data_IF_572954725147
#
_entry.id   IF_572954725147
#
_cell.length_a   1.000
_cell.length_b   1.000
_cell.length_c   1.000
_cell.angle_alpha   90.00
_cell.angle_beta   90.00
_cell.angle_gamma   90.00
#
_symmetry.space_group_name_H-M   'P 1'
#
loop_
_entity.id
_entity.type
_entity.pdbx_description
1 polymer ?
#
# COMPACT_ATOMS: atom_id res chain seq x y z
N UNK A 1 28.81 -50.65 -22.69
CA UNK A 1 28.59 -50.90 -21.14
C UNK A 1 28.85 -49.50 -20.72
N UNK A 2 27.06 -48.75 -20.52
CA UNK A 2 26.52 -47.79 -19.79
C UNK A 2 25.76 -47.16 -19.90
N UNK A 3 24.63 -48.06 -19.36
CA UNK A 3 23.13 -47.64 -19.50
C UNK A 3 23.40 -46.15 -18.39
N UNK A 4 22.46 -45.17 -18.47
CA UNK A 4 22.28 -44.08 -17.23
C UNK A 4 20.76 -44.43 -17.29
N UNK A 5 20.62 -44.07 -16.17
CA UNK A 5 19.37 -44.42 -15.68
C UNK A 5 18.08 -43.50 -15.08
N UNK A 6 17.12 -43.99 -15.53
CA UNK A 6 15.77 -43.04 -15.63
C UNK A 6 15.54 -42.93 -13.82
N UNK A 7 15.81 -41.55 -13.17
CA UNK A 7 14.65 -41.62 -12.29
C UNK A 7 13.95 -40.71 -11.79
N UNK A 8 12.35 -40.87 -11.73
CA UNK A 8 11.08 -40.26 -12.07
C UNK A 8 11.40 -39.12 -10.68
N UNK A 9 10.82 -37.64 -10.83
CA UNK A 9 11.09 -36.58 -9.72
C UNK A 9 9.65 -36.76 -9.66
N UNK A 10 9.36 -37.41 -8.25
CA UNK A 10 7.85 -37.07 -6.70
C UNK A 10 7.99 -36.08 -6.75
N UNK A 11 6.95 -35.60 -7.21
CA UNK A 11 6.49 -34.39 -6.02
C UNK A 11 6.15 -34.34 -4.41
N UNK A 12 7.21 -34.30 -3.83
CA UNK A 12 6.98 -33.91 -2.17
C UNK A 12 6.49 -33.17 -1.65
N UNK A 13 5.78 -32.80 -1.91
CA UNK A 13 4.44 -32.08 -1.06
C UNK A 13 5.19 -31.48 0.49
N UNK A 14 6.11 -31.14 1.07
CA UNK A 14 5.98 -30.99 2.39
C UNK A 14 7.26 -29.78 2.01
N UNK A 15 7.18 -28.65 3.20
CA UNK A 15 8.32 -27.65 3.20
C UNK A 15 8.53 -26.43 2.01
N UNK A 16 7.71 -25.90 1.92
CA UNK A 16 7.82 -24.26 1.38
C UNK A 16 7.09 -23.46 2.42
N UNK A 17 6.73 -23.73 3.78
CA UNK A 17 6.28 -22.93 5.02
C UNK A 17 7.10 -20.88 4.69
N UNK A 18 5.63 -20.62 4.00
CA UNK A 18 5.96 -19.04 3.98
C UNK A 18 5.64 -18.55 4.80
N UNK A 19 6.27 -18.37 5.94
CA UNK A 19 6.31 -18.04 7.31
C UNK A 19 5.43 -16.86 7.31
N UNK A 20 4.58 -17.07 7.36
CA UNK A 20 3.10 -15.95 8.06
C UNK A 20 3.66 -14.90 8.83
N UNK A 21 3.77 -13.45 7.88
CA UNK A 21 3.52 -11.92 8.34
C UNK A 21 2.77 -11.67 9.24
N UNK A 22 1.18 -12.53 8.91
CA UNK A 22 0.08 -12.15 9.13
C UNK A 22 -0.74 -12.66 10.21
N UNK A 23 0.24 -13.20 11.15
CA UNK A 23 0.14 -13.47 12.17
C UNK A 23 0.14 -12.82 13.45
N UNK A 24 -0.61 -11.76 13.48
CA UNK A 24 -0.41 -10.54 14.19
C UNK A 24 -2.20 -10.21 14.63
N UNK A 25 -2.82 -11.75 14.75
CA UNK A 25 -4.22 -11.75 15.57
C UNK A 25 -3.92 -12.44 16.54
N UNK A 26 -2.97 -12.37 17.27
CA UNK A 26 -3.15 -13.24 18.77
C UNK A 26 -4.13 -13.05 19.76
N UNK A 27 -5.13 -12.39 19.63
CA UNK A 27 -6.33 -12.48 20.11
C UNK A 27 -6.96 -12.38 19.50
N UNK A 28 -8.51 -13.09 19.55
CA UNK A 28 -9.66 -13.07 18.71
C UNK A 28 -10.83 -12.28 19.02
N UNK A 29 -11.61 -11.47 18.30
CA UNK A 29 -12.71 -10.77 17.96
C UNK A 29 -13.49 -11.41 19.11
N UNK A 30 -13.91 -10.88 19.97
CA UNK A 30 -15.48 -11.35 21.55
C UNK A 30 -16.78 -12.05 20.73
N UNK A 31 -16.69 -11.94 19.21
CA UNK A 31 -17.69 -11.93 18.60
C UNK A 31 -17.43 -14.01 18.33
N UNK A 32 -16.22 -14.16 17.92
CA UNK A 32 -16.10 -15.18 17.61
C UNK A 32 -15.62 -16.22 18.60
N UNK A 33 -14.87 -15.43 20.01
CA UNK A 33 -15.02 -16.09 21.53
C UNK A 33 -14.87 -15.13 22.15
N UNK A 34 -16.67 -15.47 22.96
CA UNK A 34 -17.38 -14.63 23.92
C UNK A 34 -16.36 -14.72 25.16
N UNK A 35 -15.51 -15.51 25.40
CA UNK A 35 -14.87 -15.45 26.58
C UNK A 35 -13.73 -15.10 26.76
N UNK A 36 -13.06 -14.06 25.35
CA UNK A 36 -12.34 -13.32 25.79
C UNK A 36 -12.41 -11.76 26.68
N UNK A 37 -13.82 -11.88 27.09
CA UNK A 37 -14.49 -10.61 27.33
C UNK A 37 -13.93 -10.93 29.09
N UNK A 38 -13.89 -12.31 29.51
CA UNK A 38 -13.66 -12.47 31.17
C UNK A 38 -12.07 -13.43 31.12
N UNK A 39 -11.18 -13.12 30.19
CA UNK A 39 -10.07 -13.78 30.47
C UNK A 39 -9.08 -12.56 31.52
N UNK A 40 -8.63 -13.50 32.65
CA UNK A 40 -7.99 -12.73 33.48
C UNK A 40 -6.80 -11.57 33.19
N UNK A 41 -6.09 -12.52 32.20
CA UNK A 41 -5.30 -11.25 31.57
C UNK A 41 -5.50 -10.28 30.43
N UNK A 42 -6.48 -10.25 30.27
CA UNK A 42 -7.32 -8.96 29.31
C UNK A 42 -8.14 -8.16 30.22
N UNK A 43 -8.89 -8.67 31.77
CA UNK A 43 -10.02 -8.01 31.94
C UNK A 43 -9.96 -6.44 32.83
N UNK A 44 -8.06 -6.12 32.67
CA UNK A 44 -8.10 -4.78 33.52
C UNK A 44 -7.57 -3.90 31.95
N UNK A 45 -8.14 -4.32 30.48
CA UNK A 45 -8.22 -3.80 29.72
C UNK A 45 -9.04 -2.91 29.08
N UNK A 46 -9.15 -1.28 29.34
CA UNK A 46 -10.39 -1.04 29.42
C UNK A 46 -10.56 0.20 28.34
N UNK A 47 -9.19 0.35 27.74
CA UNK A 47 -8.73 1.53 26.85
C UNK A 47 -8.26 1.14 25.91
N UNK A 48 -8.04 1.15 24.16
CA UNK A 48 -7.29 0.97 23.33
C UNK A 48 -5.94 1.43 24.25
N UNK A 49 -4.81 1.15 23.81
CA UNK A 49 -3.80 1.51 23.88
C UNK A 49 -2.74 1.31 22.31
N UNK A 50 -1.93 2.51 21.74
CA UNK A 50 -0.95 1.93 20.82
C UNK A 50 -0.31 0.40 20.47
N UNK A 51 0.16 0.02 21.27
CA UNK A 51 0.56 -1.34 21.21
C UNK A 51 -0.56 -2.37 21.28
N UNK A 52 -1.63 -2.58 21.11
CA UNK A 52 -2.86 -3.85 21.17
C UNK A 52 -2.69 -3.91 19.62
N UNK A 53 -3.69 -5.04 19.38
CA UNK A 53 -3.88 -5.60 17.91
C UNK A 53 -4.99 -5.25 17.92
N UNK A 54 -5.90 -5.09 16.41
CA UNK A 54 -7.12 -4.22 16.45
C UNK A 54 -8.19 -5.03 16.92
N UNK A 55 -8.47 -6.19 17.36
CA UNK A 55 -9.27 -7.06 18.03
C UNK A 55 -9.34 -6.57 19.36
N UNK A 56 -8.13 -6.88 20.07
CA UNK A 56 -7.72 -6.40 21.49
C UNK A 56 -8.55 -4.88 21.72
N UNK A 57 -7.85 -3.91 20.84
CA UNK A 57 -8.98 -2.66 20.78
C UNK A 57 -10.17 -2.36 20.85
N UNK A 58 -10.80 -3.56 20.18
CA UNK A 58 -12.36 -3.47 20.13
C UNK A 58 -12.74 -4.49 20.92
N UNK A 59 -11.92 -5.43 21.84
CA UNK A 59 -12.33 -5.81 22.94
C UNK A 59 -12.38 -5.04 23.79
N UNK A 60 -11.37 -4.26 24.30
CA UNK A 60 -10.91 -3.44 25.63
C UNK A 60 -12.62 -2.12 25.57
N UNK A 61 -12.70 -2.13 24.10
CA UNK A 61 -13.92 -0.78 24.23
C UNK A 61 -15.13 -1.88 24.57
N UNK A 62 -15.42 -2.86 23.83
CA UNK A 62 -16.58 -3.60 24.45
C UNK A 62 -16.80 -3.74 25.59
N UNK A 63 -15.34 -4.27 26.61
CA UNK A 63 -15.80 -4.04 27.71
C UNK A 63 -16.04 -3.00 28.78
N UNK A 64 -15.39 -1.99 28.19
CA UNK A 64 -16.03 -0.54 29.03
C UNK A 64 -17.22 0.02 28.65
N UNK A 65 -17.61 -0.43 27.38
CA UNK A 65 -18.97 -0.17 27.07
C UNK A 65 -20.44 -1.08 28.20
N UNK A 66 -19.52 -2.31 28.19
CA UNK A 66 -20.59 -3.04 28.84
C UNK A 66 -20.59 -2.81 30.71
N UNK A 67 -19.25 -2.42 31.17
CA UNK A 67 -19.29 -1.90 32.52
C UNK A 67 -20.14 -0.61 32.33
N UNK A 68 -20.17 0.14 31.53
CA UNK A 68 -20.46 1.56 31.97
C UNK A 68 -22.00 1.43 31.79
N UNK A 69 -22.50 0.30 31.14
CA UNK A 69 -23.74 0.05 30.91
C UNK A 69 -24.74 -0.73 31.91
N UNK A 70 -23.86 -1.10 32.57
CA UNK A 70 -24.02 -1.69 34.10
C UNK A 70 -24.06 -1.01 35.53
N UNK A 71 -22.64 -0.02 34.97
CA UNK A 71 -23.33 1.00 36.07
C UNK A 71 -24.48 1.93 36.02
N UNK A 72 -24.42 2.30 34.44
CA UNK A 72 -25.37 3.40 34.63
C UNK A 72 -26.91 2.66 34.53
N UNK A 73 -27.07 1.12 34.65
CA UNK A 73 -27.94 0.51 34.86
C UNK A 73 -28.33 0.69 36.10
N UNK A 74 -27.85 0.07 37.15
CA UNK A 74 -27.49 0.45 38.75
C UNK A 74 -28.09 1.40 39.15
N UNK A 75 -27.44 2.37 38.31
CA UNK A 75 -27.97 4.14 38.78
C UNK A 75 -29.21 4.22 38.54
N UNK A 76 -29.70 4.34 37.16
CA UNK A 76 -30.79 4.83 36.62
C UNK A 76 -31.90 3.97 36.98
N UNK A 77 -31.91 2.87 36.93
CA UNK A 77 -32.92 1.51 37.07
C UNK A 77 -33.87 1.71 35.58
N UNK A 78 -33.62 2.30 34.66
CA UNK A 78 -34.34 2.57 33.38
C UNK A 78 -34.07 1.64 32.26
N UNK A 79 -34.77 1.31 31.77
CA UNK A 79 -34.80 -0.26 30.70
C UNK A 79 -33.97 0.50 29.45
N UNK A 80 -34.62 1.99 29.40
CA UNK A 80 -33.70 2.39 28.17
C UNK A 80 -32.45 2.49 28.13
N UNK A 81 -31.37 2.52 29.38
CA UNK A 81 -30.19 2.61 29.02
C UNK A 81 -29.71 1.10 28.50
N UNK A 82 -30.13 -0.34 29.06
CA UNK A 82 -29.84 -1.37 28.48
C UNK A 82 -29.81 -1.23 27.09
N UNK A 83 -31.18 -0.72 26.28
CA UNK A 83 -31.40 -0.79 24.76
C UNK A 83 -29.92 0.22 24.21
N UNK A 84 -28.97 1.42 24.75
CA UNK A 84 -28.68 2.09 24.16
C UNK A 84 -27.17 0.83 24.25
N UNK A 85 -26.75 0.50 25.66
CA UNK A 85 -25.77 -0.50 25.55
C UNK A 85 -25.42 -1.27 24.82
N UNK A 86 -26.89 -1.88 23.93
CA UNK A 86 -26.80 -3.29 23.28
C UNK A 86 -27.08 -2.44 21.92
N UNK A 87 -27.45 -1.14 21.60
CA UNK A 87 -26.97 -0.25 20.08
C UNK A 87 -25.51 -0.06 20.31
N UNK A 88 -24.82 0.75 20.90
CA UNK A 88 -23.33 0.73 21.01
C UNK A 88 -22.60 -0.80 20.85
N UNK A 89 -22.70 -1.74 21.08
CA UNK A 89 -22.09 -3.05 21.47
C UNK A 89 -22.18 -3.87 19.93
N UNK A 90 -24.01 -3.57 19.38
CA UNK A 90 -24.28 -3.68 18.00
C UNK A 90 -23.04 -3.05 16.65
N UNK A 91 -23.25 -1.91 16.82
CA UNK A 91 -22.42 -0.48 16.59
C UNK A 91 -20.70 -1.22 16.07
N UNK A 92 -20.52 -1.84 17.44
CA UNK A 92 -18.50 -1.78 17.09
C UNK A 92 -18.93 -3.42 16.24
N UNK A 93 -19.60 -4.27 16.33
CA UNK A 93 -19.80 -5.11 15.47
C UNK A 93 -19.85 -5.31 13.95
N UNK A 94 -20.32 -4.14 13.98
CA UNK A 94 -20.87 -3.81 12.61
C UNK A 94 -19.81 -2.98 11.91
N UNK A 95 -18.88 -2.24 12.53
CA UNK A 95 -17.22 -1.86 12.35
C UNK A 95 -16.52 -2.83 12.57
N UNK A 96 -16.06 -3.91 13.10
CA UNK A 96 -15.61 -5.12 12.95
C UNK A 96 -15.72 -5.98 11.05
N UNK A 97 -17.00 -6.40 11.48
CA UNK A 97 -18.06 -6.52 10.25
C UNK A 97 -17.22 -6.20 8.90
N UNK A 98 -17.56 -5.01 9.06
CA UNK A 98 -16.74 -4.25 7.62
C UNK A 98 -15.51 -3.95 7.54
N UNK A 99 -14.92 -3.90 8.66
CA UNK A 99 -13.42 -3.93 8.30
C UNK A 99 -12.49 -5.73 7.72
N UNK A 100 -13.48 -6.56 8.43
CA UNK A 100 -13.26 -7.65 8.06
C UNK A 100 -13.17 -7.89 6.12
N UNK A 101 -14.62 -7.58 6.14
CA UNK A 101 -14.70 -7.71 4.62
C UNK A 101 -14.22 -7.18 3.65
N UNK A 102 -13.91 -5.72 4.21
CA UNK A 102 -13.10 -4.47 3.14
C UNK A 102 -11.60 -5.31 2.99
N UNK A 103 -11.15 -6.11 4.26
CA UNK A 103 -9.87 -6.45 4.53
C UNK A 103 -9.78 -7.87 3.58
N UNK A 104 -10.84 -8.23 3.20
CA UNK A 104 -10.81 -9.83 2.47
C UNK A 104 -11.23 -9.11 1.21
N UNK A 105 -12.01 -7.85 1.04
CA UNK A 105 -12.66 -7.29 -0.47
C UNK A 105 -11.84 -6.27 -0.90
N UNK A 106 -10.04 -6.44 -0.33
CA UNK A 106 -9.06 -5.97 -1.28
C UNK A 106 -9.10 -6.63 -2.66
N UNK A 107 -9.48 -5.49 -3.54
CA UNK A 107 -10.09 -6.07 -5.03
C UNK A 107 -8.69 -6.72 -5.52
N UNK A 108 -9.78 -7.62 -6.51
CA UNK A 108 -9.07 -9.06 -7.29
C UNK A 108 -8.13 -8.39 -8.09
N UNK A 109 -7.18 -7.18 -7.85
CA UNK A 109 -6.34 -6.90 -8.44
C UNK A 109 -4.69 -7.87 -7.62
N UNK A 110 -4.34 -9.20 -8.66
CA UNK A 110 -3.10 -9.47 -7.69
C UNK A 110 -2.45 -8.23 -8.54
N UNK A 111 -1.86 -8.00 -6.91
CA UNK A 111 -0.62 -6.63 -6.75
C UNK A 111 0.68 -7.38 -7.43
N UNK A 112 0.75 -8.45 -8.33
CA UNK A 112 2.22 -9.03 -8.51
C UNK A 112 3.28 -7.99 -9.06
N UNK A 113 2.84 -6.95 -9.28
CA UNK A 113 3.25 -5.93 -9.79
C UNK A 113 3.80 -4.46 -9.33
N UNK A 114 2.98 -3.85 -8.58
CA UNK A 114 2.64 -2.64 -7.77
C UNK A 114 3.31 -2.96 -5.75
N UNK A 115 3.08 -4.14 -5.35
CA UNK A 115 3.50 -4.65 -4.00
C UNK A 115 5.31 -4.68 -4.03
N UNK A 116 5.89 -5.61 -5.18
CA UNK A 116 7.17 -5.30 -5.33
C UNK A 116 7.93 -3.74 -5.50
N UNK A 117 6.97 -3.10 -6.45
CA UNK A 117 7.52 -1.73 -6.46
C UNK A 117 7.44 -0.73 -5.42
N UNK A 118 6.42 -0.79 -4.51
CA UNK A 118 6.69 -0.54 -3.23
C UNK A 118 7.73 -0.72 -2.04
N UNK A 119 8.11 -2.22 -2.09
CA UNK A 119 9.14 -3.21 -1.28
C UNK A 119 10.38 -2.93 -1.93
N UNK A 120 10.42 -2.20 -2.99
CA UNK A 120 11.72 -2.13 -3.95
C UNK A 120 12.77 -1.43 -3.10
N UNK A 121 14.15 -1.56 -2.77
CA UNK A 121 14.60 -0.23 -1.76
C UNK A 121 15.85 0.15 -2.75
N UNK A 122 16.18 -0.63 -4.04
CA UNK A 122 17.35 -0.38 -4.67
C UNK A 122 17.16 0.95 -6.16
N UNK A 123 16.57 1.93 -5.21
CA UNK A 123 15.57 2.94 -6.11
C UNK A 123 17.05 3.86 -6.43
N UNK A 124 18.38 4.11 -6.39
CA UNK A 124 19.57 5.45 -5.91
C UNK A 124 20.44 4.55 -7.22
N UNK A 125 20.47 3.93 -7.77
CA UNK A 125 20.59 3.41 -8.47
C UNK A 125 20.42 3.54 -10.04
N UNK A 126 19.22 3.42 -9.90
CA UNK A 126 18.27 3.05 -11.77
C UNK A 126 17.30 4.28 -12.30
N UNK A 127 17.33 5.05 -10.82
CA UNK A 127 16.47 6.30 -11.04
C UNK A 127 17.09 7.68 -10.52
N UNK A 128 16.66 8.54 -11.17
CA UNK A 128 17.30 10.12 -10.30
C UNK A 128 16.63 10.20 -8.95
N UNK A 129 17.40 10.87 -8.37
CA UNK A 129 16.86 11.64 -7.05
C UNK A 129 16.09 12.44 -6.59
N UNK A 130 14.30 12.99 -6.03
CA UNK A 130 13.98 14.17 -6.10
C UNK A 130 14.99 15.04 -5.53
N UNK A 131 15.09 16.55 -6.26
CA UNK A 131 15.99 17.20 -5.66
C UNK A 131 15.30 18.79 -5.13
N UNK A 132 15.40 19.59 -4.18
CA UNK A 132 14.79 21.11 -4.56
C UNK A 132 14.36 21.86 -5.81
N UNK A 133 15.73 21.70 -6.40
CA UNK A 133 15.51 22.44 -7.69
C UNK A 133 14.59 21.59 -8.92
N UNK A 134 14.27 20.50 -8.18
CA UNK A 134 13.45 19.20 -9.59
C UNK A 134 12.49 18.34 -8.97
N UNK A 135 12.03 18.33 -7.86
CA UNK A 135 11.11 17.70 -6.88
C UNK A 135 10.91 16.07 -7.84
N UNK A 136 9.97 16.47 -8.88
CA UNK A 136 9.25 15.64 -10.15
C UNK A 136 10.35 14.85 -10.98
N UNK A 137 11.53 15.11 -11.05
CA UNK A 137 12.29 14.46 -11.21
C UNK A 137 12.37 14.59 -13.23
N UNK A 138 11.64 15.92 -13.82
CA UNK A 138 10.94 16.34 -15.05
C UNK A 138 12.29 16.74 -15.28
N UNK A 139 12.56 16.02 -17.25
CA UNK A 139 13.14 16.41 -18.11
C UNK A 139 13.12 18.35 -18.30
N UNK A 140 14.56 18.93 -17.45
CA UNK A 140 14.46 20.21 -17.66
C UNK A 140 15.49 20.77 -19.05
N UNK A 141 15.37 22.11 -19.43
CA UNK A 141 15.74 22.70 -20.39
C UNK A 141 17.54 22.41 -19.97
N UNK A 142 17.94 22.91 -18.66
CA UNK A 142 19.37 22.92 -18.95
C UNK A 142 20.22 21.05 -18.81
N UNK A 143 19.25 20.55 -18.61
CA UNK A 143 19.67 19.24 -18.42
C UNK A 143 20.13 18.50 -20.31
N UNK A 144 19.67 18.89 -21.22
CA UNK A 144 20.32 18.98 -22.56
C UNK A 144 21.77 19.06 -22.24
N UNK A 145 22.30 20.05 -21.92
CA UNK A 145 23.81 20.97 -21.91
C UNK A 145 24.56 19.76 -20.59
N UNK A 146 23.68 19.61 -19.44
CA UNK A 146 24.09 19.37 -18.34
C UNK A 146 24.30 18.28 -17.47
N UNK A 147 23.30 17.59 -17.53
CA UNK A 147 22.23 16.00 -18.11
C UNK A 147 21.91 15.05 -18.56
N UNK A 148 23.26 15.14 -19.86
CA UNK A 148 22.76 14.11 -20.90
C UNK A 148 22.44 12.95 -20.93
N UNK A 149 22.82 12.47 -19.94
CA UNK A 149 22.41 10.58 -19.45
C UNK A 149 21.25 10.44 -18.49
N UNK A 150 20.34 11.44 -18.35
CA UNK A 150 19.31 11.44 -17.36
C UNK A 150 19.10 10.37 -17.03
N UNK A 151 18.86 9.95 -15.75
CA UNK A 151 17.92 8.82 -15.27
C UNK A 151 16.62 9.44 -15.49
N UNK A 152 15.61 8.02 -15.43
CA UNK A 152 14.44 8.03 -15.30
C UNK A 152 13.79 8.49 -13.77
N UNK A 153 12.74 9.39 -13.98
CA UNK A 153 12.45 9.44 -12.54
C UNK A 153 11.68 8.49 -11.87
N UNK A 154 11.97 8.95 -10.68
CA UNK A 154 11.22 7.94 -9.67
C UNK A 154 9.74 7.05 -9.60
N UNK A 155 9.31 6.56 -9.86
CA UNK A 155 7.91 5.97 -9.46
C UNK A 155 7.10 6.94 -8.40
N UNK A 156 6.25 8.15 -8.46
CA UNK A 156 5.64 8.91 -7.98
C UNK A 156 4.47 8.35 -7.31
N UNK A 157 3.88 7.10 -7.24
CA UNK A 157 3.28 6.78 -6.85
C UNK A 157 3.77 5.84 -5.69
N UNK A 158 4.67 5.67 -5.27
CA UNK A 158 5.43 4.87 -4.01
C UNK A 158 5.47 5.72 -3.10
N UNK A 159 5.09 5.57 -1.67
CA UNK A 159 4.93 6.60 -0.78
C UNK A 159 6.21 7.32 -0.45
N UNK A 160 7.00 6.29 -0.35
CA UNK A 160 8.84 6.79 -0.04
C UNK A 160 9.13 7.96 -0.91
N UNK A 161 9.10 7.55 -2.31
CA UNK A 161 9.55 8.79 -3.03
C UNK A 161 8.35 9.77 -3.34
N UNK A 162 6.82 9.88 -2.95
CA UNK A 162 5.95 10.77 -2.71
C UNK A 162 6.08 11.44 -1.88
N UNK A 163 6.93 11.25 -0.16
CA UNK A 163 7.11 11.83 0.77
C UNK A 163 8.73 12.56 0.39
N UNK A 164 9.43 11.76 -0.31
CA UNK A 164 10.50 12.54 -0.57
C UNK A 164 10.58 13.43 -1.03
N UNK A 165 9.50 13.82 -2.77
CA UNK A 165 9.09 15.13 -3.66
C UNK A 165 8.59 15.81 -2.70
N UNK A 166 7.47 15.26 -1.83
CA UNK A 166 6.55 16.47 -0.92
C UNK A 166 8.20 17.19 0.00
N UNK A 167 8.82 16.30 0.87
CA UNK A 167 10.29 17.16 1.17
C UNK A 167 11.13 18.21 0.66
N UNK A 168 11.22 17.98 -0.34
CA UNK A 168 11.83 18.90 -1.51
C UNK A 168 11.20 19.77 -2.07
N UNK A 169 9.77 19.65 -2.33
CA UNK A 169 8.89 20.87 -2.73
C UNK A 169 8.65 21.87 -1.47
N UNK A 170 8.81 21.13 -0.04
CA UNK A 170 9.21 22.31 0.61
C UNK A 170 10.52 22.84 0.79
N UNK A 171 11.26 22.33 0.75
CA UNK A 171 12.36 22.67 0.53
C UNK A 171 12.79 23.54 -0.45
N UNK A 172 12.18 23.97 -1.62
CA UNK A 172 12.46 24.93 -2.24
C UNK A 172 11.80 26.31 -2.08
N UNK A 173 10.43 26.55 -0.89
CA UNK A 173 9.88 27.22 -0.18
C UNK A 173 10.96 27.71 0.56
N UNK A 174 12.01 27.19 1.23
CA UNK A 174 12.76 27.44 2.06
C UNK A 174 13.63 28.22 1.25
N UNK A 175 14.50 28.23 -0.01
CA UNK A 175 15.36 28.60 -0.61
C UNK A 175 15.34 29.49 -1.09
N UNK A 176 13.98 29.69 -1.75
CA UNK A 176 13.41 30.93 -2.39
C UNK A 176 12.83 31.95 -1.00
N UNK A 177 13.24 31.42 0.13
CA UNK A 177 12.80 32.46 1.24
C UNK A 177 13.98 32.85 2.73
N UNK A 178 15.37 33.02 1.83
CA UNK A 178 16.29 33.31 3.02
C UNK A 178 16.39 34.11 3.43
N UNK A 179 15.74 35.38 3.78
CA UNK A 179 15.37 35.94 4.77
C UNK A 179 14.57 35.71 5.83
N UNK A 180 14.10 34.74 5.87
CA UNK A 180 12.71 33.76 7.12
C UNK A 180 13.65 32.26 6.92
N UNK A 181 14.21 32.51 8.32
CA UNK A 181 14.72 30.68 8.78
C UNK A 181 13.80 29.86 9.04
N UNK A 182 12.83 30.52 9.81
CA UNK A 182 11.55 29.29 10.66
C UNK A 182 9.97 29.60 9.58
N UNK A 183 10.54 29.54 8.12
CA UNK A 183 9.40 29.67 7.45
C UNK A 183 8.75 28.03 7.48
N UNK A 184 9.53 27.32 7.21
CA UNK A 184 8.97 25.45 7.75
C UNK A 184 7.78 25.15 8.22
N UNK A 185 8.25 26.08 9.56
CA UNK A 185 8.06 25.72 10.51
C UNK A 185 6.32 26.81 10.93
N UNK A 186 6.70 27.44 10.34
CA UNK A 186 5.01 28.40 10.03
C UNK A 186 3.95 28.04 9.25
N UNK A 187 4.43 27.35 8.19
CA UNK A 187 3.58 27.26 6.53
C UNK A 187 3.39 25.14 6.90
N UNK A 188 4.44 24.82 7.86
CA UNK A 188 3.99 23.15 7.71
C UNK A 188 3.62 22.47 8.88
N UNK A 189 3.79 22.95 10.03
CA UNK A 189 3.77 22.15 11.11
C UNK A 189 2.47 21.72 11.61
N UNK A 190 1.31 22.42 11.15
CA UNK A 190 -0.38 21.68 11.27
C UNK A 190 -0.21 20.49 10.05
N UNK A 191 -1.12 19.20 10.83
CA UNK A 191 -1.98 18.34 9.80
C UNK A 191 -2.23 18.90 8.24
N UNK A 192 -3.31 20.24 9.20
CA UNK A 192 -4.10 20.38 8.46
C UNK A 192 -3.64 21.47 7.22
N UNK A 193 -2.13 22.19 7.96
CA UNK A 193 -1.43 23.09 6.97
C UNK A 193 -0.30 22.15 5.47
N UNK A 194 -0.24 20.57 6.38
CA UNK A 194 0.39 19.51 4.69
C UNK A 194 -0.77 19.27 4.04
N UNK A 195 -1.95 18.72 4.91
CA UNK A 195 -2.92 18.44 3.74
C UNK A 195 -3.26 19.45 2.69
N UNK A 196 -3.54 21.08 3.12
CA UNK A 196 -3.36 22.37 2.13
C UNK A 196 -2.49 21.69 1.55
N UNK A 197 -1.13 22.03 1.69
CA UNK A 197 -0.09 21.72 1.04
C UNK A 197 -0.25 20.46 0.56
N UNK A 198 -0.06 19.54 0.10
CA UNK A 198 -0.38 18.48 -0.35
C UNK A 198 -1.71 18.47 -1.80
N UNK A 199 -2.17 18.96 -1.43
CA UNK A 199 -3.70 18.77 -2.42
C UNK A 199 -2.99 20.27 -3.28
N UNK A 200 -2.13 21.45 -2.53
CA UNK A 200 -1.84 22.26 -3.73
C UNK A 200 -0.92 21.73 -4.73
N UNK A 201 -0.43 20.54 -4.61
CA UNK A 201 0.85 19.90 -5.36
C UNK A 201 -0.23 19.38 -6.08
N UNK A 202 -1.29 19.06 -5.95
CA UNK A 202 -2.04 18.40 -7.00
C UNK A 202 -1.85 18.50 -8.89
N UNK A 203 -1.51 19.28 -9.59
CA UNK A 203 -0.97 20.23 -10.98
C UNK A 203 -0.10 19.79 -10.86
N UNK A 204 1.00 19.50 -10.26
CA UNK A 204 2.35 19.13 -10.20
C UNK A 204 2.43 17.60 -10.40
N UNK A 205 3.05 17.52 -11.49
CA UNK A 205 2.96 15.56 -11.62
C UNK A 205 4.77 15.29 -12.37
N UNK A 206 5.45 14.10 -12.30
CA UNK A 206 6.10 13.67 -13.40
C UNK A 206 5.65 13.51 -14.79
N UNK A 207 5.89 13.71 -16.04
CA UNK A 207 5.72 14.10 -16.83
C UNK A 207 5.89 12.21 -17.81
N UNK A 208 5.30 11.31 -18.40
CA UNK A 208 5.57 10.14 -19.04
C UNK A 208 6.96 9.79 -19.29
N UNK A 209 7.73 10.71 -19.88
CA UNK A 209 8.86 10.89 -20.17
C UNK A 209 9.79 11.64 -19.46
N UNK A 210 10.68 11.10 -19.23
CA UNK A 210 11.40 11.82 -17.86
C UNK A 210 13.37 11.33 -18.02
N UNK A 211 13.40 10.68 -19.16
CA UNK A 211 14.95 10.72 -19.28
C UNK A 211 15.64 11.50 -21.07
N UNK A 212 16.64 11.62 -21.25
CA UNK A 212 17.24 12.10 -22.64
C UNK A 212 17.88 10.90 -22.75
N UNK A 213 17.94 10.73 -24.32
CA UNK A 213 16.48 10.42 -24.96
C UNK A 213 15.88 9.95 -24.14
N UNK A 214 14.78 9.96 -24.53
CA UNK A 214 13.11 9.56 -24.32
C UNK A 214 13.24 8.03 -24.96
N UNK A 215 12.58 7.20 -24.13
CA UNK A 215 12.68 5.64 -24.08
C UNK A 215 11.60 5.38 -25.05
N UNK A 216 12.40 5.21 -26.72
CA UNK A 216 11.73 5.06 -27.61
C UNK A 216 11.54 3.60 -28.10
N UNK A 217 12.92 2.86 -27.52
CA UNK A 217 13.12 0.83 -27.87
C UNK A 217 12.10 0.62 -26.76
N UNK A 218 11.63 1.03 -25.47
CA UNK A 218 11.03 0.68 -24.92
C UNK A 218 9.18 0.43 -24.97
N UNK A 219 8.98 1.90 -25.81
CA UNK A 219 7.52 1.65 -26.20
C UNK A 219 6.84 0.90 -27.19
N UNK A 220 8.32 0.98 -27.88
CA UNK A 220 8.22 0.10 -29.22
C UNK A 220 7.99 -1.43 -28.97
N UNK A 221 8.87 -1.86 -28.12
CA UNK A 221 8.97 -3.35 -27.44
C UNK A 221 7.39 -3.29 -26.29
N UNK A 222 6.89 -2.61 -26.26
CA UNK A 222 5.95 -2.51 -25.63
C UNK A 222 5.11 -3.32 -26.49
N UNK A 223 4.94 -2.10 -27.66
CA UNK A 223 3.46 -2.26 -28.49
C UNK A 223 3.66 -3.61 -29.57
N UNK A 224 5.34 -3.86 -29.61
CA UNK A 224 5.39 -4.97 -30.78
C UNK A 224 6.58 -6.34 -30.59
N UNK A 225 7.15 -5.68 -29.43
CA UNK A 225 7.98 -7.20 -28.80
C UNK A 225 7.51 -8.33 -28.70
N UNK A 226 6.85 -8.45 -28.18
CA UNK A 226 5.83 -9.80 -28.63
C UNK A 226 4.87 -10.11 -29.29
N UNK A 227 4.95 -9.54 -30.65
CA UNK A 227 4.10 -9.90 -31.55
C UNK A 227 4.97 -11.06 -32.28
N UNK A 228 4.40 -12.32 -32.43
CA UNK A 228 5.25 -13.29 -33.08
C UNK A 228 4.71 -13.32 -34.93
N UNK A 229 5.54 -13.20 -35.85
CA UNK A 229 5.55 -13.33 -36.84
C UNK A 229 5.37 -14.53 -37.11
N UNK A 230 4.66 -15.06 -38.67
CA UNK A 230 4.59 -16.30 -39.06
C UNK A 230 6.08 -16.02 -40.58
N UNK A 231 6.55 -14.99 -40.62
CA UNK A 231 7.65 -14.89 -41.57
C UNK A 231 9.24 -15.33 -40.66
N UNK A 232 8.76 -15.39 -39.33
CA UNK A 232 10.13 -16.01 -38.26
C UNK A 232 9.42 -17.21 -38.00
N UNK A 233 8.88 -18.25 -39.12
CA UNK A 233 8.63 -19.38 -38.74
C UNK A 233 7.96 -19.84 -37.64
N UNK A 234 7.37 -19.03 -36.72
CA UNK A 234 6.42 -19.34 -35.80
C UNK A 234 5.10 -20.25 -36.03
N UNK A 235 4.47 -20.98 -35.56
CA UNK A 235 3.73 -21.80 -35.78
C UNK A 235 2.24 -21.70 -35.36
N UNK A 236 2.49 -20.75 -34.24
CA UNK A 236 1.11 -20.92 -33.47
C UNK A 236 0.54 -19.16 -34.36
N UNK A 237 1.66 -18.19 -34.83
CA UNK A 237 1.27 -17.42 -35.49
C UNK A 237 0.94 -17.76 -36.98
N UNK A 238 1.58 -18.37 -37.70
CA UNK A 238 1.26 -19.26 -38.63
C UNK A 238 -0.36 -19.47 -39.05
N UNK A 239 -0.68 -20.45 -38.08
CA UNK A 239 -2.28 -20.98 -38.23
C UNK A 239 -3.16 -20.10 -37.86
N UNK A 240 -2.78 -19.36 -37.31
CA UNK A 240 -3.81 -18.11 -36.57
C UNK A 240 -4.81 -17.80 -37.43
N UNK A 241 -4.61 -17.23 -39.04
CA UNK A 241 -5.85 -17.80 -40.16
C UNK A 241 -6.06 -18.10 -41.13
N UNK A 242 -5.81 -19.87 -41.33
CA UNK A 242 -5.70 -20.86 -41.89
C UNK A 242 -7.19 -20.63 -42.19
N UNK A 243 -7.38 -20.69 -43.41
CA UNK A 243 -9.12 -20.91 -43.80
C UNK A 243 -9.49 -22.18 -43.62
N UNK A 244 -8.75 -23.20 -43.38
CA UNK A 244 -9.58 -24.94 -42.97
C UNK A 244 -9.70 -25.19 -42.05
N UNK A 245 -10.74 -25.06 -41.89
CA UNK A 245 -11.90 -25.41 -40.93
C UNK A 245 -13.14 -24.91 -40.26
N UNK A 246 -13.74 -23.79 -40.82
CA UNK A 246 -15.28 -23.57 -40.29
C UNK A 246 -15.80 -25.42 -39.99
N UNK A 247 -16.50 -26.08 -39.63
CA UNK A 247 -17.17 -26.92 -39.04
C UNK A 247 -17.97 -27.11 -38.10
#
# INVERSE_FOLDING_TARGET
MSTLQKSEFSTDLSSNSVYTDDLKDLVPFWFDNPNIMFQAKYVTEFFPVDGMTYNQKLNAITRSVILITIASFLYSQKLRVLIVGILSVSAIYVMHYFHVKNAVSKEGYEPGSLEDLNAYDGFEDTFDTPSSTNPFSNVLLPDYDYNVDKKPAPPAFNDRVSNSILDQAKQIVIEQNPGQPDIADKLFTDLGEQYIFEQSLKPFYSNPATTIPNDQAGFSDFCYGGMVSCKEGNLFACARNLDRHTN
#
